data_IF_950476826812
#
_entry.id   IF_950476826812
#
_cell.length_a   1.000
_cell.length_b   1.000
_cell.length_c   1.000
_cell.angle_alpha   90.00
_cell.angle_beta   90.00
_cell.angle_gamma   90.00
#
_symmetry.space_group_name_H-M   'P 1'
#
loop_
_entity.id
_entity.type
_entity.pdbx_description
1 polymer ?
#
# COMPACT_ATOMS: atom_id res chain seq x y z
N UNK A 1 14.74 -12.77 15.89
CA UNK A 1 13.25 -13.18 16.58
C UNK A 1 14.00 -13.33 18.00
N UNK A 2 13.58 -13.09 19.09
CA UNK A 2 14.25 -13.68 20.94
C UNK A 2 13.00 -14.67 20.76
N UNK A 3 13.25 -15.94 21.80
CA UNK A 3 12.81 -17.02 22.21
C UNK A 3 11.08 -16.24 22.38
N UNK A 4 10.56 -15.53 22.74
CA UNK A 4 9.64 -14.86 23.41
C UNK A 4 8.50 -14.69 21.90
N UNK A 5 8.81 -14.17 21.58
CA UNK A 5 8.69 -13.94 20.30
C UNK A 5 8.18 -15.47 18.97
N UNK A 6 8.89 -15.95 19.39
CA UNK A 6 8.64 -17.70 18.47
C UNK A 6 7.81 -18.18 19.46
N UNK A 7 7.78 -18.13 21.11
CA UNK A 7 6.62 -18.87 21.53
C UNK A 7 5.32 -17.70 21.18
N UNK A 8 5.00 -16.97 21.05
CA UNK A 8 3.67 -16.04 21.01
C UNK A 8 3.38 -16.73 19.38
N UNK A 9 4.05 -16.37 18.90
CA UNK A 9 3.35 -16.87 17.11
C UNK A 9 3.38 -18.18 16.84
N UNK A 10 3.90 -19.30 17.70
CA UNK A 10 3.88 -20.48 18.06
C UNK A 10 2.24 -20.87 18.49
N UNK A 11 1.84 -19.91 19.37
CA UNK A 11 0.45 -20.03 20.39
C UNK A 11 -0.82 -18.98 19.68
N UNK A 12 -0.33 -18.49 18.57
CA UNK A 12 -1.57 -17.70 17.67
C UNK A 12 -2.57 -18.65 17.05
N UNK A 13 -2.08 -20.14 16.69
CA UNK A 13 -3.53 -20.16 16.57
C UNK A 13 -4.77 -20.51 17.65
N UNK A 14 -4.25 -20.63 18.53
CA UNK A 14 -4.89 -20.93 19.06
C UNK A 14 -5.54 -19.98 20.07
N UNK A 15 -5.48 -18.45 19.35
CA UNK A 15 -5.72 -16.63 20.18
C UNK A 15 -7.39 -17.16 19.77
N UNK A 16 -8.22 -16.86 20.71
CA UNK A 16 -9.25 -16.36 20.58
C UNK A 16 -10.01 -15.94 19.65
N UNK A 17 -11.28 -16.18 19.03
CA UNK A 17 -11.16 -14.90 17.45
C UNK A 17 -11.47 -13.73 18.43
N UNK A 18 -12.10 -13.97 19.29
CA UNK A 18 -12.64 -12.07 19.86
C UNK A 18 -11.66 -11.23 20.54
N UNK A 19 -9.95 -11.74 20.56
CA UNK A 19 -9.27 -11.58 20.97
C UNK A 19 -8.11 -10.68 19.53
N UNK A 20 -8.36 -11.80 18.39
CA UNK A 20 -8.32 -11.20 17.45
C UNK A 20 -9.24 -10.55 16.84
N UNK A 21 -10.43 -10.58 16.70
CA UNK A 21 -11.24 -9.23 16.56
C UNK A 21 -10.55 -7.90 17.07
N UNK A 22 -10.62 -7.99 18.70
CA UNK A 22 -10.50 -6.67 19.37
C UNK A 22 -8.71 -6.19 18.51
N UNK A 23 -7.55 -6.81 18.44
CA UNK A 23 -7.22 -6.44 17.75
C UNK A 23 -6.94 -5.92 16.18
N UNK A 24 -7.74 -6.89 15.38
CA UNK A 24 -8.71 -6.52 14.12
C UNK A 24 -8.93 -5.04 13.95
N UNK A 25 -9.63 -4.51 15.22
CA UNK A 25 -10.11 -3.18 14.80
C UNK A 25 -9.20 -2.08 14.52
N UNK A 26 -7.88 -2.48 15.11
CA UNK A 26 -6.97 -1.34 15.17
C UNK A 26 -6.26 -1.38 13.72
N UNK A 27 -6.27 -1.88 12.86
CA UNK A 27 -5.52 -2.42 11.48
C UNK A 27 -6.53 -2.80 10.19
N UNK A 28 -8.49 -3.05 10.66
CA UNK A 28 -8.84 -3.84 9.72
C UNK A 28 -10.22 -2.54 9.67
N UNK A 29 -10.67 -1.35 9.02
CA UNK A 29 -11.45 -0.57 9.44
C UNK A 29 -12.96 -0.92 9.67
N UNK A 30 -13.38 -2.48 9.07
CA UNK A 30 -14.51 -2.96 9.22
C UNK A 30 -14.87 -4.31 8.28
N UNK A 31 -15.42 -4.88 8.00
CA UNK A 31 -16.26 -5.72 7.02
C UNK A 31 -16.96 -5.31 5.73
N UNK A 32 -17.35 -3.92 6.10
CA UNK A 32 -18.05 -3.75 4.54
C UNK A 32 -17.89 -2.29 4.70
N UNK A 33 -18.12 -1.54 3.08
CA UNK A 33 -17.79 -0.13 2.97
C UNK A 33 -18.05 0.85 3.83
N UNK A 34 -19.33 0.66 4.63
CA UNK A 34 -19.73 1.81 5.37
C UNK A 34 -18.71 2.46 6.50
N UNK A 35 -17.99 0.91 7.16
CA UNK A 35 -17.58 1.15 8.34
C UNK A 35 -15.99 1.84 7.41
N UNK A 36 -15.55 1.76 6.68
CA UNK A 36 -14.24 1.98 5.72
C UNK A 36 -14.48 3.48 5.59
N UNK A 37 -15.62 3.91 5.15
CA UNK A 37 -16.06 5.47 4.63
C UNK A 37 -16.18 6.32 6.09
N UNK A 38 -16.97 5.49 7.30
CA UNK A 38 -16.43 6.46 8.17
C UNK A 38 -15.37 6.72 8.97
N UNK A 39 -14.60 5.43 9.08
CA UNK A 39 -13.23 5.13 9.38
C UNK A 39 -12.29 6.75 8.64
N UNK A 40 -12.66 6.55 7.60
CA UNK A 40 -12.05 7.77 6.58
C UNK A 40 -12.42 9.23 6.96
N UNK A 41 -13.51 9.26 6.96
CA UNK A 41 -14.00 10.48 7.40
C UNK A 41 -14.16 11.19 8.67
N UNK A 42 -13.82 10.22 9.47
CA UNK A 42 -13.60 10.61 11.03
C UNK A 42 -11.50 10.61 10.85
N UNK A 43 -10.53 10.23 10.11
CA UNK A 43 -9.79 10.53 9.83
C UNK A 43 -9.25 11.28 9.29
N UNK A 44 -10.48 12.24 8.03
CA UNK A 44 -10.03 13.32 7.10
C UNK A 44 -9.41 14.63 7.74
N UNK A 45 -10.13 14.60 9.19
CA UNK A 45 -9.62 16.26 10.02
C UNK A 45 -8.35 15.90 10.62
N UNK A 46 -7.69 14.76 10.17
CA UNK A 46 -5.95 14.96 10.54
C UNK A 46 -5.01 15.21 8.95
N UNK A 47 -5.66 15.69 8.62
CA UNK A 47 -5.19 15.58 6.80
C UNK A 47 -4.13 14.46 6.35
N UNK A 48 -5.34 13.48 6.41
CA UNK A 48 -4.93 12.53 5.79
C UNK A 48 -5.49 12.00 4.42
N UNK A 49 -5.10 11.42 3.36
CA UNK A 49 -5.53 10.62 2.33
C UNK A 49 -5.92 9.35 2.26
N UNK A 50 -6.33 9.01 1.66
CA UNK A 50 -6.56 7.03 1.72
C UNK A 50 -6.47 6.64 0.91
N UNK A 51 -5.81 5.05 1.13
CA UNK A 51 -6.14 4.04 -0.32
C UNK A 51 -6.57 2.85 0.56
N UNK A 52 -7.60 2.03 -0.46
CA UNK A 52 -8.48 1.57 0.37
C UNK A 52 -8.24 -0.18 -0.38
N UNK A 53 -8.49 -0.73 0.28
CA UNK A 53 -7.63 -2.13 -0.06
C UNK A 53 -9.29 -3.78 0.58
N UNK A 54 -9.83 -3.96 -0.55
CA UNK A 54 -10.57 -5.01 -0.37
C UNK A 54 -10.10 -6.22 0.23
N UNK A 55 -10.27 -6.89 1.13
CA UNK A 55 -9.49 -7.67 1.53
C UNK A 55 -9.88 -8.85 1.14
N UNK A 56 -8.64 -9.87 0.49
CA UNK A 56 -8.79 -10.60 -0.45
C UNK A 56 -7.42 -11.04 -1.21
N UNK A 57 -6.94 -12.26 -1.65
CA UNK A 57 -6.30 -12.77 -2.68
C UNK A 57 -6.33 -13.60 -3.27
N UNK A 58 -5.43 -14.12 -3.98
CA UNK A 58 -5.50 -15.85 -4.26
C UNK A 58 -6.71 -16.83 -4.54
N UNK A 59 -7.92 -16.30 -5.63
CA UNK A 59 -8.70 -16.65 -5.73
C UNK A 59 -8.90 -17.97 -6.08
N UNK A 60 -9.27 -19.42 -5.95
CA UNK A 60 -9.21 -20.28 -6.86
C UNK A 60 -10.19 -20.32 -8.01
N UNK A 61 -10.88 -19.45 -8.74
CA UNK A 61 -11.80 -19.62 -9.84
C UNK A 61 -11.93 -18.33 -10.31
N UNK A 62 -11.64 -18.03 -11.67
CA UNK A 62 -12.13 -17.12 -12.25
C UNK A 62 -13.26 -15.92 -11.63
N UNK A 63 -14.44 -17.27 -11.22
CA UNK A 63 -15.68 -16.61 -10.88
C UNK A 63 -15.92 -15.37 -9.64
N UNK A 64 -14.64 -16.16 -8.85
CA UNK A 64 -14.74 -14.92 -7.81
C UNK A 64 -14.02 -13.59 -7.97
N UNK A 65 -13.21 -13.63 -8.91
CA UNK A 65 -13.41 -12.28 -9.38
C UNK A 65 -14.02 -10.92 -9.71
N UNK A 66 -15.20 -11.56 -10.19
CA UNK A 66 -16.33 -10.63 -10.40
C UNK A 66 -17.14 -10.27 -9.24
N UNK A 67 -17.27 -10.71 -7.82
CA UNK A 67 -17.16 -10.48 -6.32
C UNK A 67 -16.10 -8.51 -6.19
N UNK A 68 -14.59 -9.15 -6.53
CA UNK A 68 -14.04 -8.14 -6.37
C UNK A 68 -14.15 -6.65 -7.34
N UNK A 69 -14.65 -7.08 -8.85
CA UNK A 69 -15.02 -6.41 -9.45
C UNK A 69 -16.08 -5.20 -9.03
N UNK A 70 -17.15 -5.97 -8.59
CA UNK A 70 -18.06 -5.18 -7.96
C UNK A 70 -17.89 -4.75 -6.90
N UNK A 71 -17.24 -4.97 -5.80
CA UNK A 71 -16.96 -4.52 -4.64
C UNK A 71 -16.46 -3.64 -4.42
N UNK A 72 -15.06 -3.69 -5.61
CA UNK A 72 -14.48 -2.10 -6.26
C UNK A 72 -15.12 -1.06 -6.75
N UNK A 73 -16.36 -1.27 -7.37
CA UNK A 73 -17.36 -0.83 -8.33
C UNK A 73 -18.07 0.03 -7.27
N UNK A 74 -18.79 -0.54 -5.98
CA UNK A 74 -19.38 0.16 -5.08
C UNK A 74 -18.68 0.94 -4.44
N UNK A 75 -17.13 0.56 -3.86
CA UNK A 75 -16.16 1.17 -3.22
C UNK A 75 -16.12 2.65 -4.06
N UNK A 76 -16.00 2.52 -5.53
CA UNK A 76 -15.45 3.94 -5.92
C UNK A 76 -17.20 4.85 -5.61
N UNK A 77 -17.80 4.20 -5.96
CA UNK A 77 -19.40 4.92 -5.35
C UNK A 77 -19.29 6.00 -4.07
N UNK A 78 -19.40 4.91 -2.96
CA UNK A 78 -19.02 5.45 -1.55
C UNK A 78 -18.32 6.70 -1.45
N UNK A 79 -16.35 6.59 -2.29
CA UNK A 79 -15.42 7.68 -2.63
C UNK A 79 -16.04 8.72 -3.01
N UNK A 80 -16.55 8.38 -3.92
CA UNK A 80 -17.25 9.35 -4.51
C UNK A 80 -18.21 10.39 -4.11
N UNK A 81 -19.30 10.02 -3.71
CA UNK A 81 -20.33 10.06 -3.05
C UNK A 81 -20.08 11.05 -1.16
N UNK A 82 -19.05 10.68 -1.14
CA UNK A 82 -18.21 11.25 0.73
C UNK A 82 -17.69 12.51 0.41
N UNK A 83 -17.48 12.27 -1.13
CA UNK A 83 -15.93 13.49 -1.07
C UNK A 83 -14.61 13.05 -0.55
N UNK A 84 -14.44 11.95 0.01
CA UNK A 84 -13.29 11.72 0.88
C UNK A 84 -12.14 11.79 -0.41
N UNK A 85 -10.72 12.28 0.09
CA UNK A 85 -9.60 11.94 -1.15
C UNK A 85 -9.36 10.79 -1.05
N UNK A 86 -9.59 9.95 -1.81
CA UNK A 86 -9.57 8.24 -1.53
C UNK A 86 -9.08 7.84 -3.21
N UNK A 87 -7.85 6.89 -2.72
CA UNK A 87 -7.79 5.89 -3.68
C UNK A 87 -8.15 4.70 -3.94
N UNK A 88 -7.66 3.39 -4.47
CA UNK A 88 -8.12 1.81 -4.66
C UNK A 88 -7.04 1.39 -4.67
N UNK A 89 -6.48 0.28 -3.86
CA UNK A 89 -5.28 -0.66 -3.88
C UNK A 89 -6.00 -1.93 -4.21
N UNK A 90 -5.64 -2.51 -5.40
CA UNK A 90 -5.77 -3.92 -5.69
C UNK A 90 -5.01 -5.11 -5.76
N UNK A 91 -5.25 -6.36 -5.59
CA UNK A 91 -3.90 -7.41 -5.53
C UNK A 91 -4.62 -8.02 -6.99
N UNK A 92 -3.20 -8.23 -7.52
CA UNK A 92 -3.83 -8.99 -9.25
C UNK A 92 -4.42 -10.43 -8.99
N UNK A 93 -4.01 -11.20 -8.20
CA UNK A 93 -4.38 -12.49 -7.85
C UNK A 93 -5.86 -12.71 -7.78
N UNK A 94 -6.21 -11.86 -6.86
CA UNK A 94 -7.20 -11.16 -6.60
C UNK A 94 -8.51 -11.36 -7.74
N UNK A 95 -7.75 -11.10 -8.91
CA UNK A 95 -8.82 -10.70 -10.25
C UNK A 95 -8.11 -11.81 -11.04
N UNK A 96 -7.60 -12.77 -10.78
CA UNK A 96 -7.12 -14.19 -11.72
C UNK A 96 -5.78 -14.06 -11.99
N UNK A 97 -5.26 -13.49 -11.48
CA UNK A 97 -3.47 -13.33 -12.34
C UNK A 97 -2.60 -14.68 -12.25
N UNK A 98 -2.96 -15.30 -11.14
CA UNK A 98 -2.70 -16.85 -11.19
C UNK A 98 -3.00 -18.29 -11.74
N UNK A 99 -4.48 -17.76 -12.40
CA UNK A 99 -5.37 -18.50 -13.10
C UNK A 99 -5.24 -18.60 -14.25
N UNK A 100 -5.15 -17.43 -15.09
CA UNK A 100 -5.73 -17.06 -16.30
C UNK A 100 -4.92 -15.48 -16.77
N UNK A 101 -3.84 -14.98 -16.99
CA UNK A 101 -3.33 -13.82 -17.60
C UNK A 101 -4.46 -13.00 -18.40
N UNK A 102 -4.64 -13.67 -19.20
CA UNK A 102 -5.70 -12.65 -20.16
C UNK A 102 -6.91 -12.21 -19.63
N UNK A 103 -7.56 -13.04 -18.70
CA UNK A 103 -8.80 -13.06 -17.78
C UNK A 103 -8.51 -11.90 -17.13
N UNK A 104 -7.38 -11.85 -16.09
CA UNK A 104 -6.64 -11.21 -14.90
C UNK A 104 -6.05 -9.33 -16.31
N UNK A 105 -6.00 -9.33 -17.23
CA UNK A 105 -6.07 -8.10 -17.82
C UNK A 105 -7.18 -7.69 -18.01
N UNK A 106 -8.07 -8.65 -18.78
CA UNK A 106 -9.10 -8.20 -18.93
C UNK A 106 -10.15 -7.67 -17.77
N UNK A 107 -9.81 -8.36 -16.78
CA UNK A 107 -10.47 -7.79 -15.12
C UNK A 107 -10.23 -6.44 -14.83
N UNK A 108 -8.64 -6.72 -14.69
CA UNK A 108 -8.29 -5.00 -14.27
C UNK A 108 -8.80 -4.34 -15.34
N UNK A 109 -8.50 -4.26 -16.29
CA UNK A 109 -9.06 -3.29 -17.08
C UNK A 109 -10.04 -2.68 -17.11
N UNK A 110 -11.54 -3.40 -17.31
CA UNK A 110 -12.60 -2.80 -16.99
C UNK A 110 -12.80 -2.54 -15.51
N UNK A 111 -12.15 -2.58 -14.37
CA UNK A 111 -12.00 -1.98 -13.18
C UNK A 111 -11.70 -0.27 -13.29
N UNK A 112 -10.14 -0.39 -14.20
CA UNK A 112 -9.43 0.98 -14.34
C UNK A 112 -10.46 1.85 -15.39
N UNK A 113 -11.05 1.59 -15.93
CA UNK A 113 -12.01 1.78 -16.99
C UNK A 113 -13.23 2.92 -16.14
N UNK A 114 -13.79 1.67 -15.34
CA UNK A 114 -14.67 2.38 -14.08
C UNK A 114 -14.08 3.29 -13.30
N UNK A 115 -12.92 3.11 -12.89
CA UNK A 115 -11.98 4.08 -11.80
C UNK A 115 -11.92 5.53 -12.26
N UNK A 116 -11.47 5.52 -13.85
CA UNK A 116 -10.91 6.67 -14.38
C UNK A 116 -12.49 7.32 -14.55
N UNK A 117 -13.21 7.23 -14.81
CA UNK A 117 -14.49 7.82 -14.84
C UNK A 117 -14.96 8.43 -14.10
N UNK A 118 -14.28 8.13 -12.82
CA UNK A 118 -14.70 9.36 -11.66
C UNK A 118 -13.15 9.77 -11.20
N UNK A 119 -11.91 9.75 -11.61
CA UNK A 119 -11.37 10.08 -11.43
C UNK A 119 -10.35 9.73 -10.17
N UNK A 120 -10.49 8.10 -10.25
CA UNK A 120 -10.37 7.72 -9.21
C UNK A 120 -8.49 7.03 -9.31
N UNK A 121 -7.75 6.99 -9.00
CA UNK A 121 -6.56 6.31 -9.42
C UNK A 121 -6.67 5.07 -8.45
N UNK A 122 -5.69 3.71 -9.23
CA UNK A 122 -5.77 2.57 -8.77
C UNK A 122 -4.38 1.90 -8.63
N UNK A 123 -3.68 1.47 -7.36
CA UNK A 123 -2.33 0.96 -7.70
C UNK A 123 -2.63 -0.52 -7.48
N UNK A 124 -1.91 -0.94 -8.40
CA UNK A 124 -1.40 -2.59 -8.01
C UNK A 124 -0.49 -3.11 -7.18
N UNK A 125 -1.33 -3.42 -6.20
CA UNK A 125 -0.31 -4.15 -5.31
C UNK A 125 0.58 -4.96 -5.92
N UNK A 126 2.10 -5.17 -5.10
CA UNK A 126 2.61 -6.16 -5.46
C UNK A 126 2.64 -7.39 -4.08
N UNK A 127 2.38 -8.21 -5.45
CA UNK A 127 2.89 -9.53 -4.21
C UNK A 127 3.51 -10.42 -4.25
N UNK A 128 4.05 -11.77 -4.34
CA UNK A 128 5.51 -12.76 -4.35
C UNK A 128 6.00 -12.67 -5.42
N UNK A 129 7.27 -13.43 -5.54
CA UNK A 129 7.69 -13.70 -6.59
C UNK A 129 7.25 -13.85 -8.13
N UNK A 130 6.15 -14.81 -7.45
CA UNK A 130 5.54 -15.74 -8.81
C UNK A 130 4.88 -14.81 -9.75
N UNK A 131 4.13 -13.59 -9.30
CA UNK A 131 3.57 -12.68 -9.37
C UNK A 131 3.86 -11.23 -10.09
N UNK A 132 5.65 -11.25 -9.45
CA UNK A 132 5.95 -10.11 -9.93
C UNK A 132 5.47 -9.44 -11.25
N UNK A 133 6.76 -10.21 -12.11
CA UNK A 133 6.34 -9.88 -13.34
C UNK A 133 5.46 -9.68 -14.37
N UNK A 134 4.27 -10.86 -14.05
CA UNK A 134 3.22 -10.70 -14.73
C UNK A 134 2.22 -9.28 -14.05
N UNK A 135 2.36 -8.90 -13.14
CA UNK A 135 1.49 -7.65 -12.43
C UNK A 135 2.68 -6.73 -13.14
N UNK A 136 3.59 -6.71 -13.46
CA UNK A 136 4.05 -5.53 -14.07
C UNK A 136 3.69 -5.04 -15.70
N UNK A 137 3.61 -6.54 -16.10
CA UNK A 137 3.50 -6.44 -17.63
C UNK A 137 1.90 -6.23 -17.68
N UNK A 138 0.64 -6.62 -16.66
CA UNK A 138 -0.46 -5.71 -16.66
C UNK A 138 -0.33 -4.11 -16.74
N UNK A 139 0.37 -3.63 -15.78
CA UNK A 139 0.41 -2.13 -16.12
C UNK A 139 1.06 -1.34 -16.94
N UNK A 140 2.14 -2.39 -17.72
CA UNK A 140 2.83 -1.92 -19.20
C UNK A 140 1.41 -1.65 -19.98
N UNK A 141 0.34 -2.91 -20.09
CA UNK A 141 -0.21 -3.03 -21.16
C UNK A 141 -1.25 -1.87 -20.99
N UNK A 142 -1.92 -1.33 -19.45
CA UNK A 142 -2.96 -0.80 -19.50
C UNK A 142 -2.10 0.69 -19.76
N UNK A 143 -0.85 0.96 -19.27
CA UNK A 143 -0.43 2.39 -20.01
C UNK A 143 -0.83 2.15 -21.57
N UNK A 144 -0.13 1.29 -22.04
CA UNK A 144 -0.27 1.13 -23.75
C UNK A 144 -1.96 1.08 -24.24
N UNK A 145 -2.60 0.84 -23.61
CA UNK A 145 -4.00 1.26 -23.69
C UNK A 145 -4.77 2.86 -23.62
N UNK A 146 -3.34 3.46 -22.95
CA UNK A 146 -3.90 5.10 -22.32
C UNK A 146 -4.65 4.99 -21.22
N UNK A 147 -4.43 3.82 -20.27
CA UNK A 147 -4.90 4.08 -18.81
C UNK A 147 -3.25 4.56 -17.83
N UNK A 148 -4.26 5.50 -17.86
CA UNK A 148 -2.76 6.16 -16.68
C UNK A 148 -3.21 6.45 -15.21
N UNK A 149 -4.16 6.13 -14.86
CA UNK A 149 -5.03 6.10 -13.31
C UNK A 149 -4.95 4.64 -12.76
N UNK A 150 -3.09 4.34 -13.28
CA UNK A 150 -2.74 3.40 -12.85
C UNK A 150 -0.73 3.48 -12.38
N UNK A 151 -0.81 2.67 -11.18
CA UNK A 151 0.55 2.45 -10.32
C UNK A 151 0.94 1.17 -10.13
N UNK A 152 1.93 1.10 -10.30
CA UNK A 152 2.52 -0.31 -9.51
C UNK A 152 3.43 0.28 -7.65
N UNK A 153 3.62 -0.99 -7.21
CA UNK A 153 4.46 -1.13 -5.80
C UNK A 153 5.51 -1.80 -6.41
N UNK A 154 6.46 -1.54 -5.52
CA UNK A 154 7.68 -1.88 -6.27
C UNK A 154 8.33 -2.35 -4.83
N UNK A 155 8.89 -3.61 -4.08
CA UNK A 155 9.18 -3.72 -3.37
C UNK A 155 10.97 -3.95 -3.13
N UNK A 156 11.32 -2.74 -1.86
CA UNK A 156 13.11 -2.54 -1.89
C UNK A 156 13.91 -3.98 -1.92
N UNK A 157 13.08 -5.37 -1.37
CA UNK A 157 14.01 -5.99 -0.44
C UNK A 157 14.73 -7.20 -2.33
N UNK A 158 14.18 -6.95 -3.13
CA UNK A 158 13.79 -7.58 -4.53
C UNK A 158 15.60 -6.87 -5.33
N UNK A 159 16.26 -7.84 -5.58
CA UNK A 159 17.42 -7.27 -5.94
C UNK A 159 17.12 -7.02 -7.76
N UNK A 160 15.66 -6.95 -8.44
CA UNK A 160 15.66 -6.08 -9.40
C UNK A 160 14.94 -5.26 -9.54
N UNK A 161 14.41 -4.92 -8.14
CA UNK A 161 13.53 -3.37 -7.98
C UNK A 161 14.47 -2.12 -8.94
N UNK A 162 15.72 -2.10 -8.85
CA UNK A 162 16.28 -0.95 -9.35
C UNK A 162 16.56 -0.89 -10.90
N UNK A 163 16.39 -1.86 -11.87
CA UNK A 163 15.85 -2.22 -12.81
C UNK A 163 14.80 -2.18 -13.38
N UNK A 164 13.74 -2.24 -12.44
CA UNK A 164 12.08 -2.29 -12.52
C UNK A 164 11.63 -0.73 -12.24
N UNK A 165 12.83 -0.20 -11.76
CA UNK A 165 12.09 1.31 -11.95
C UNK A 165 12.90 2.16 -13.43
N UNK A 166 13.65 1.76 -13.46
CA UNK A 166 14.65 2.43 -14.74
C UNK A 166 13.72 1.83 -15.73
N UNK A 167 13.43 0.59 -16.51
CA UNK A 167 12.55 0.20 -17.27
C UNK A 167 11.13 0.61 -17.65
N UNK A 168 10.21 0.64 -16.59
CA UNK A 168 8.59 0.75 -16.29
C UNK A 168 9.09 2.07 -16.52
N UNK A 169 9.89 3.32 -15.96
CA UNK A 169 9.80 4.38 -15.70
C UNK A 169 10.19 5.04 -17.52
N UNK A 170 11.00 4.35 -18.61
CA UNK A 170 11.02 4.67 -19.77
C UNK A 170 9.91 4.91 -20.52
N UNK A 171 8.78 3.67 -20.06
CA UNK A 171 7.73 3.30 -21.06
C UNK A 171 6.39 4.30 -20.32
N UNK A 172 6.79 4.54 -19.46
CA UNK A 172 5.03 5.52 -18.82
C UNK A 172 5.84 7.08 -18.69
N UNK A 173 6.90 7.03 -18.63
CA UNK A 173 7.16 8.81 -18.97
C UNK A 173 6.72 9.17 -17.82
N UNK A 174 6.21 10.74 -17.90
CA UNK A 174 5.49 11.34 -16.74
C UNK A 174 4.19 10.88 -15.84
N UNK A 175 3.70 9.31 -16.81
CA UNK A 175 2.61 8.95 -15.69
C UNK A 175 3.09 7.89 -14.81
N UNK A 176 4.43 7.72 -14.60
CA UNK A 176 5.06 6.99 -13.91
C UNK A 176 4.61 7.38 -12.05
N UNK A 177 4.30 6.24 -11.49
CA UNK A 177 3.20 6.14 -10.03
C UNK A 177 3.98 5.14 -9.67
N UNK A 178 5.13 5.22 -8.95
CA UNK A 178 5.51 3.78 -8.04
C UNK A 178 5.21 3.95 -5.86
N UNK A 179 5.04 3.10 -5.52
CA UNK A 179 5.08 2.53 -4.27
C UNK A 179 5.79 2.30 -3.79
N UNK A 180 6.61 2.45 -3.17
CA UNK A 180 8.26 1.61 -2.44
C UNK A 180 8.09 1.52 -1.13
N UNK A 181 7.63 -0.07 -0.84
CA UNK A 181 7.41 -0.61 0.60
C UNK A 181 9.15 -1.67 0.46
N UNK A 182 9.83 -1.67 1.66
CA UNK A 182 10.33 -2.80 2.45
C UNK A 182 10.33 -4.41 1.33
N UNK A 183 8.73 -4.54 1.35
CA UNK A 183 8.40 -6.19 1.04
C UNK A 183 8.11 -6.84 2.30
N UNK A 184 7.09 -7.66 1.89
CA UNK A 184 6.71 -8.73 3.40
C UNK A 184 7.03 -10.06 3.10
N UNK A 185 6.75 -10.24 2.13
CA UNK A 185 7.02 -11.82 1.58
C UNK A 185 7.98 -12.44 1.61
N UNK A 186 8.20 -13.71 2.11
CA UNK A 186 9.26 -14.49 2.50
C UNK A 186 10.05 -15.16 0.65
N UNK A 187 10.61 -14.40 0.26
CA UNK A 187 10.91 -14.72 -0.65
C UNK A 187 12.75 -15.44 -1.33
N UNK A 188 12.95 -16.42 -2.42
CA UNK A 188 14.24 -16.85 -2.09
C UNK A 188 15.24 -16.01 -2.03
N UNK A 189 16.28 -16.60 -1.53
CA UNK A 189 17.75 -15.91 -1.46
C UNK A 189 18.66 -15.36 -2.81
N UNK A 190 17.72 -16.06 -3.80
CA UNK A 190 18.64 -15.43 -4.73
C UNK A 190 17.92 -14.65 -5.53
N UNK A 191 16.94 -13.93 -5.03
CA UNK A 191 16.25 -12.93 -5.91
C UNK A 191 15.77 -11.35 -4.42
N UNK A 192 16.29 -11.87 -3.62
CA UNK A 192 15.94 -10.96 -2.11
C UNK A 192 16.87 -10.41 -1.40
N UNK A 193 17.06 -9.48 -0.70
CA UNK A 193 17.45 -9.43 0.38
C UNK A 193 16.96 -9.93 1.35
N UNK A 194 17.55 -11.09 2.53
CA UNK A 194 17.24 -11.18 4.02
C UNK A 194 17.08 -10.26 4.91
N UNK A 195 18.70 -9.73 4.95
CA UNK A 195 19.58 -8.84 6.20
C UNK A 195 18.19 -7.57 5.69
N UNK A 196 18.05 -7.37 7.34
CA UNK A 196 17.71 -6.27 7.88
C UNK A 196 18.19 -4.48 7.44
N UNK A 197 19.89 -4.54 7.23
CA UNK A 197 20.06 -3.55 7.15
C UNK A 197 20.51 -2.99 5.52
N UNK A 198 20.70 -4.68 4.56
CA UNK A 198 20.51 -4.73 3.34
C UNK A 198 19.16 -4.27 2.50
N UNK A 199 17.73 -4.69 3.22
CA UNK A 199 16.33 -4.07 2.76
C UNK A 199 16.45 -2.39 3.26
N UNK A 200 16.84 -2.23 4.12
CA UNK A 200 16.58 -0.74 4.53
C UNK A 200 17.47 0.21 3.08
N UNK A 201 18.94 -0.43 2.97
CA UNK A 201 19.54 0.32 2.20
C UNK A 201 18.93 0.20 0.97
N UNK A 202 18.89 -1.05 -0.22
CA UNK A 202 17.99 -0.99 -1.03
C UNK A 202 16.38 -0.38 -1.37
N UNK A 203 15.76 -0.04 -0.57
CA UNK A 203 14.88 0.27 -0.11
C UNK A 203 15.02 2.16 -0.16
N UNK A 204 16.33 2.61 0.50
CA UNK A 204 16.40 3.36 0.11
C UNK A 204 17.09 4.19 -1.04
N UNK A 205 17.91 3.21 -1.80
CA UNK A 205 18.71 3.37 -3.18
C UNK A 205 17.21 3.58 -3.92
N UNK A 206 16.30 2.81 -3.68
CA UNK A 206 15.02 2.81 -5.09
C UNK A 206 14.76 4.21 -4.72
N UNK A 207 13.87 4.24 -3.65
CA UNK A 207 13.40 5.95 -3.15
C UNK A 207 14.20 6.91 -3.91
N UNK A 208 15.72 6.90 -3.84
CA UNK A 208 16.56 7.77 -4.63
C UNK A 208 16.38 7.56 -6.24
N UNK A 209 15.96 6.44 -6.83
CA UNK A 209 16.24 5.80 -8.24
C UNK A 209 14.55 6.29 -8.57
N UNK A 210 13.79 6.50 -8.07
CA UNK A 210 12.10 6.89 -8.28
C UNK A 210 12.13 7.94 -8.23
N UNK A 211 12.81 9.07 -7.12
CA UNK A 211 12.96 10.21 -7.38
C UNK A 211 13.65 10.93 -8.47
N UNK A 212 14.47 10.49 -8.93
CA UNK A 212 15.60 10.69 -10.15
C UNK A 212 14.77 10.36 -11.80
N UNK A 213 14.00 9.53 -11.64
CA UNK A 213 12.99 9.46 -12.71
C UNK A 213 11.96 10.39 -13.07
N UNK A 214 11.81 11.18 -11.85
CA UNK A 214 10.53 11.71 -11.72
C UNK A 214 8.97 10.89 -11.92
N UNK A 215 9.21 10.07 -11.22
CA UNK A 215 8.06 9.35 -10.92
C UNK A 215 7.21 10.09 -9.75
N UNK A 216 6.30 9.68 -9.96
CA UNK A 216 5.69 10.19 -8.49
C UNK A 216 5.97 8.94 -7.42
N UNK A 217 6.46 8.87 -5.78
CA UNK A 217 6.91 8.20 -5.18
C UNK A 217 6.32 8.61 -3.63
N UNK A 218 5.60 7.43 -3.73
CA UNK A 218 4.67 6.93 -2.63
C UNK A 218 5.29 6.12 -1.57
N UNK A 219 6.05 6.65 -0.43
CA UNK A 219 7.04 6.19 0.53
C UNK A 219 6.17 5.22 1.58
N UNK A 220 5.83 4.48 1.50
CA UNK A 220 5.30 3.60 2.24
C UNK A 220 6.28 2.59 3.03
N UNK A 221 6.37 3.20 4.43
CA UNK A 221 7.43 2.43 5.63
C UNK A 221 7.17 3.24 6.54
N UNK A 222 7.26 2.73 8.05
CA UNK A 222 7.26 2.97 9.42
C UNK A 222 8.51 2.55 9.93
N UNK A 223 9.72 2.72 8.57
CA UNK A 223 11.31 2.38 9.65
C UNK A 223 11.96 3.64 9.19
N UNK A 224 12.03 4.02 10.70
CA UNK A 224 12.56 5.53 11.09
C UNK A 224 13.72 5.60 9.95
N UNK A 225 14.57 4.89 9.83
CA UNK A 225 15.72 5.44 8.41
C UNK A 225 15.21 5.50 7.75
N UNK A 226 14.19 4.45 6.94
CA UNK A 226 13.93 4.62 5.61
C UNK A 226 13.04 6.32 5.74
N UNK A 227 12.06 6.55 6.69
CA UNK A 227 11.82 7.90 6.65
C UNK A 227 12.67 9.22 6.79
N UNK A 228 13.53 8.91 7.08
CA UNK A 228 15.08 9.90 7.86
C UNK A 228 15.47 9.95 6.60
N UNK A 229 16.10 8.92 5.61
CA UNK A 229 16.70 9.06 4.24
C UNK A 229 15.89 9.90 3.39
N UNK A 230 14.19 9.36 3.64
CA UNK A 230 13.28 9.84 2.58
C UNK A 230 12.94 11.32 2.64
N UNK A 231 12.84 12.11 3.66
CA UNK A 231 13.02 13.42 4.43
C UNK A 231 14.30 14.46 3.54
N UNK A 232 15.33 13.71 3.55
CA UNK A 232 16.52 14.23 3.30
C UNK A 232 17.05 14.22 2.06
N UNK A 233 16.39 13.01 1.06
CA UNK A 233 16.05 12.45 -0.13
C UNK A 233 15.22 14.17 -0.99
N UNK A 234 14.07 14.00 -0.35
CA UNK A 234 13.27 15.35 -1.01
C UNK A 234 14.05 16.18 -1.01
N UNK A 235 14.36 17.08 0.36
CA UNK A 235 15.16 18.02 0.28
C UNK A 235 16.28 18.53 -0.24
N UNK A 236 17.44 17.56 -0.39
CA UNK A 236 18.10 17.25 -1.48
C UNK A 236 17.66 17.47 -3.10
N UNK A 237 16.34 17.55 -3.31
CA UNK A 237 16.25 17.87 -4.34
C UNK A 237 15.01 19.12 -4.86
N UNK A 238 14.97 19.66 -3.82
CA UNK A 238 14.03 21.09 -3.60
C UNK A 238 12.77 20.47 -3.69
N UNK A 239 12.33 19.10 -3.06
CA UNK A 239 11.26 18.94 -2.53
C UNK A 239 10.52 19.16 -1.12
N UNK A 240 9.44 19.54 -1.19
CA UNK A 240 9.12 19.60 0.28
C UNK A 240 7.80 20.15 0.42
N UNK A 241 7.72 20.40 1.57
CA UNK A 241 6.31 20.90 1.43
C UNK A 241 5.45 22.28 1.20
N UNK A 242 4.58 22.79 0.67
CA UNK A 242 4.60 24.25 -0.19
C UNK A 242 5.21 24.16 -1.37
N UNK A 243 5.95 23.51 -1.66
CA UNK A 243 7.13 23.74 -2.92
C UNK A 243 6.18 22.80 -4.03
N UNK A 244 6.53 23.09 -4.85
CA UNK A 244 5.84 22.82 -6.60
C UNK A 244 7.33 21.68 -6.75
N UNK A 245 6.67 20.59 -7.04
CA UNK A 245 7.41 19.36 -8.07
C UNK A 245 8.79 20.55 -8.93
N UNK A 246 10.20 20.03 -8.90
CA UNK A 246 10.75 20.83 -9.75
C UNK A 246 10.90 20.05 -10.96
N UNK A 247 10.69 18.44 -10.71
CA UNK A 247 10.78 17.55 -11.85
C UNK A 247 9.82 17.74 -12.90
N UNK A 248 9.02 18.34 -12.83
CA UNK A 248 7.54 18.77 -13.84
C UNK A 248 7.59 19.88 -14.64
N UNK A 249 7.90 20.02 -15.67
CA UNK A 249 6.92 21.00 -16.50
C UNK A 249 6.09 21.89 -16.13
N UNK A 250 5.65 22.37 -15.58
CA UNK A 250 4.03 23.54 -15.87
C UNK A 250 3.44 23.35 -16.86
N UNK A 251 3.60 22.69 -17.76
CA UNK A 251 2.91 22.02 -19.38
C UNK A 251 2.22 20.95 -18.84
N UNK A 252 2.46 20.29 -18.59
CA UNK A 252 1.67 19.03 -17.92
C UNK A 252 1.11 18.51 -16.51
N UNK A 253 0.39 19.64 -15.58
CA UNK A 253 0.03 19.37 -14.44
C UNK A 253 -0.13 17.75 -13.95
N UNK A 254 0.53 17.52 -12.87
CA UNK A 254 -0.29 16.23 -12.37
C UNK A 254 -1.41 16.82 -11.67
N UNK A 255 -2.23 15.57 -11.84
CA UNK A 255 -4.13 15.82 -11.35
C UNK A 255 -3.08 15.79 -9.91
N UNK A 256 -4.67 17.02 -9.32
CA UNK A 256 -4.55 18.12 -8.24
C UNK A 256 -4.27 17.18 -7.47
N UNK A 257 -4.77 15.89 -6.80
CA UNK A 257 -4.71 15.32 -5.67
C UNK A 257 -3.37 14.56 -5.89
N UNK A 258 -2.49 14.36 -6.67
CA UNK A 258 -1.07 14.09 -6.38
C UNK A 258 -0.24 15.05 -5.48
N UNK A 259 -0.14 16.32 -5.29
CA UNK A 259 0.16 16.93 -4.77
C UNK A 259 1.75 17.18 -5.03
N UNK A 260 2.97 17.47 -4.22
CA UNK A 260 4.17 18.23 -4.62
C UNK A 260 4.75 16.39 -5.49
N UNK A 261 4.84 15.33 -5.71
CA UNK A 261 5.39 14.81 -6.45
C UNK A 261 5.86 13.33 -5.65
N UNK A 262 5.36 13.39 -4.25
CA UNK A 262 5.17 12.72 -3.76
C UNK A 262 4.61 12.31 -2.36
N UNK A 263 4.18 11.59 -1.37
CA UNK A 263 3.70 11.02 -0.33
C UNK A 263 4.43 10.20 0.69
N UNK A 264 3.98 10.07 1.68
CA UNK A 264 4.19 8.97 2.59
C UNK A 264 3.01 8.53 2.77
N UNK A 265 2.95 7.00 3.10
CA UNK A 265 2.32 5.97 3.13
C UNK A 265 2.44 5.13 4.43
N UNK A 266 1.28 5.49 5.28
CA UNK A 266 0.76 4.08 6.70
C UNK A 266 0.13 3.20 7.11
N UNK A 267 0.19 2.06 6.98
CA UNK A 267 -0.92 1.48 7.26
C UNK A 267 -1.95 1.98 8.17
N UNK A 268 -3.17 1.71 8.41
CA UNK A 268 -4.26 1.54 9.65
C UNK A 268 -3.51 1.40 10.61
N UNK A 269 -3.87 2.43 11.67
CA UNK A 269 -3.24 1.87 13.35
C UNK A 269 -1.73 1.82 13.58
N UNK A 270 -0.75 1.96 12.74
CA UNK A 270 0.58 1.90 12.38
C UNK A 270 1.38 2.82 12.36
N UNK A 271 2.53 3.16 13.72
CA UNK A 271 2.99 4.59 13.79
C UNK A 271 2.41 5.84 13.44
N UNK A 272 1.01 6.13 14.01
CA UNK A 272 0.02 7.05 13.80
C UNK A 272 0.58 8.49 14.13
N UNK A 273 1.82 8.84 15.51
CA UNK A 273 2.23 9.30 15.66
C UNK A 273 3.42 10.22 14.58
N UNK A 274 3.68 9.51 13.82
CA UNK A 274 4.87 9.71 12.81
C UNK A 274 3.69 10.46 11.55
N UNK A 275 2.70 9.75 11.04
CA UNK A 275 1.97 9.89 10.00
C UNK A 275 1.30 11.79 10.51
N UNK A 276 1.20 11.81 11.86
CA UNK A 276 0.20 13.20 12.61
C UNK A 276 1.44 13.73 11.92
N UNK A 277 2.66 13.79 12.46
CA UNK A 277 3.59 14.15 12.75
C UNK A 277 4.45 14.83 11.39
N UNK A 278 4.03 14.33 10.64
CA UNK A 278 4.66 14.16 9.39
C UNK A 278 3.51 15.31 8.31
N UNK A 279 2.00 14.64 8.46
CA UNK A 279 0.76 15.84 8.35
C UNK A 279 1.08 17.34 8.15
N UNK A 280 1.20 17.46 10.32
CA UNK A 280 1.65 18.63 10.41
C UNK A 280 2.84 19.42 10.09
N UNK A 281 3.92 18.77 9.70
CA UNK A 281 5.05 19.36 8.75
C UNK A 281 4.56 19.80 7.39
N UNK A 282 3.27 19.39 6.97
CA UNK A 282 2.49 20.05 5.51
C UNK A 282 2.71 18.78 4.61
N UNK A 283 3.82 17.46 5.09
CA UNK A 283 3.31 16.47 4.05
C UNK A 283 2.41 15.69 3.94
N UNK A 284 2.46 15.47 2.67
CA UNK A 284 1.18 14.43 2.26
C UNK A 284 1.32 13.13 2.74
N UNK A 285 0.23 12.71 3.53
CA UNK A 285 0.33 11.66 4.39
C UNK A 285 -0.80 10.66 3.68
N UNK A 286 -1.14 9.35 3.02
CA UNK A 286 -1.52 8.39 3.28
C UNK A 286 -1.70 7.02 3.79
N UNK A 287 -3.30 7.07 4.13
CA UNK A 287 -3.33 5.34 4.91
C UNK A 287 -4.27 4.58 4.36
N UNK A 288 -3.45 3.58 3.97
CA UNK A 288 -3.60 2.13 3.71
C UNK A 288 -4.96 1.61 4.20
N UNK A 289 -5.98 1.49 4.13
CA UNK A 289 -7.14 1.21 4.50
C UNK A 289 -7.63 -0.22 4.06
N UNK A 290 -7.58 -1.16 4.96
CA UNK A 290 -8.16 -2.51 4.69
C UNK A 290 -9.37 -2.60 5.24
N UNK A 291 -10.43 -3.34 4.55
CA UNK A 291 -11.76 -3.57 5.11
C UNK A 291 -12.04 -5.17 4.11
N UNK A 292 -13.30 -5.47 4.91
CA UNK A 292 -13.77 -6.85 4.15
C UNK A 292 -14.30 -8.11 5.19
N UNK A 293 -14.64 -9.19 4.95
CA UNK A 293 -15.15 -10.29 5.85
C UNK A 293 -13.61 -11.28 5.57
N UNK A 294 -12.74 -10.76 5.30
CA UNK A 294 -11.47 -11.64 4.98
C UNK A 294 -10.32 -10.88 6.17
N UNK A 295 -11.00 -10.19 6.98
CA UNK A 295 -9.67 -9.66 8.30
C UNK A 295 -9.47 -10.16 9.10
N UNK A 296 -9.81 -11.41 9.04
CA UNK A 296 -9.66 -12.66 10.29
C UNK A 296 -8.00 -13.27 9.42
N UNK A 297 -7.54 -13.65 8.71
CA UNK A 297 -6.74 -13.90 7.66
C UNK A 297 -5.86 -12.97 7.99
N UNK A 298 -6.22 -11.81 6.68
CA UNK A 298 -5.26 -10.67 7.42
C UNK A 298 -4.61 -10.04 8.25
N UNK A 299 -5.10 -9.84 9.56
CA UNK A 299 -4.87 -10.07 11.36
C UNK A 299 -3.93 -10.81 11.65
N UNK A 300 -4.14 -12.29 11.52
CA UNK A 300 -3.18 -13.26 11.57
C UNK A 300 -1.73 -13.19 11.12
N UNK A 301 -2.14 -12.39 9.86
CA UNK A 301 -0.65 -12.18 8.76
C UNK A 301 -0.08 -11.27 9.70
N UNK A 302 -0.44 -9.95 9.59
CA UNK A 302 -0.34 -8.64 10.45
C UNK A 302 0.89 -9.01 11.85
N UNK A 303 -0.13 -9.94 12.96
CA UNK A 303 0.29 -10.69 13.63
C UNK A 303 1.64 -11.37 13.97
N UNK A 304 1.91 -12.27 13.04
CA UNK A 304 2.99 -12.74 12.61
C UNK A 304 4.07 -12.22 11.93
N UNK A 305 4.03 -11.32 11.34
CA UNK A 305 5.13 -10.30 10.69
C UNK A 305 5.47 -9.27 11.61
N UNK A 306 4.44 -9.07 12.85
CA UNK A 306 4.86 -8.11 13.71
C UNK A 306 5.20 -8.51 14.97
N UNK A 307 6.18 -9.20 15.48
CA UNK A 307 5.84 -9.96 16.92
C UNK A 307 6.23 -8.94 17.74
N UNK A 308 6.46 -7.55 17.47
CA UNK A 308 5.84 -6.55 18.55
C UNK A 308 4.67 -5.74 18.96
N UNK A 309 3.67 -6.18 17.63
CA UNK A 309 2.31 -5.69 17.66
C UNK A 309 1.78 -7.21 18.65
N UNK A 310 2.24 -8.34 18.44
CA UNK A 310 2.04 -9.59 19.01
C UNK A 310 2.55 -9.61 20.59
N UNK A 311 3.35 -8.54 21.01
CA UNK A 311 3.61 -8.49 22.29
C UNK A 311 2.79 -7.66 22.80
N UNK A 312 2.74 -6.51 22.18
CA UNK A 312 1.69 -5.44 22.91
C UNK A 312 0.53 -5.99 22.96
N UNK A 313 -0.07 -6.83 22.16
CA UNK A 313 -1.73 -7.60 21.89
C UNK A 313 -1.64 -8.50 23.46
N UNK A 314 -0.10 -9.10 23.49
CA UNK A 314 -0.23 -10.43 24.73
C UNK A 314 -0.44 -9.25 26.35
N UNK A 315 0.58 -8.02 26.58
CA UNK A 315 0.03 -7.30 27.31
C UNK A 315 -0.89 -6.55 27.38
N UNK A 316 -1.36 -6.02 26.63
CA UNK A 316 -2.80 -5.51 26.71
C UNK A 316 -4.04 -6.49 27.30
N UNK A 317 -3.80 -7.93 26.71
CA UNK A 317 -4.33 -9.52 27.88
C UNK A 317 -4.50 -9.59 28.97
N UNK A 318 -3.19 -9.23 29.44
CA UNK A 318 -2.01 -9.74 30.65
C UNK A 318 -2.35 -8.63 31.60
N UNK A 319 -2.66 -7.16 31.17
CA UNK A 319 -2.92 -5.45 31.96
C UNK A 319 -3.98 -4.96 31.27
N UNK A 320 -5.38 -5.61 31.24
CA UNK A 320 -5.95 -4.99 30.60
C UNK A 320 -6.25 -2.89 31.49
N UNK A 321 -5.45 -2.77 32.44
CA UNK A 321 -5.44 -1.61 33.35
C UNK A 321 -4.75 -0.53 32.52
N UNK A 322 -3.70 -1.02 31.77
CA UNK A 322 -2.64 -0.39 31.23
C UNK A 322 -2.84 0.43 29.60
N UNK A 323 -3.91 0.25 29.74
CA UNK A 323 -4.65 0.57 28.11
C UNK A 323 -5.45 1.82 28.58
N UNK A 324 -5.95 2.17 29.41
CA UNK A 324 -6.58 3.48 29.60
C UNK A 324 -5.77 4.58 29.18
N UNK A 325 -6.21 5.01 28.14
CA UNK A 325 -6.04 6.44 27.26
C UNK A 325 -7.28 7.10 26.96
#
# INVERSE_FOLDING_TARGET
MGLFGRVIVAMMPLTPRFVVRWVAKRYVAGSDIDSAILLMSRMSSENACFTVDVLGEEIATLNEAQFFIDEYGRLIDAIVESGLDANISIKPTAFGLLIDNSAAHTNIERLLRRAASDDIFVRLDMEDHRVTQATIDVALAMHEKGLTNIGLVLQGRLFRTSSDISEISKVTGDATDFRICKGIYLEPSDIAYSGYRQIVDATNQAIDGMLDSGAYTAIASHDTPVIEHSLSALESRGMGPGKADPRHSSEVPRSADKGPGYEFQFLLGVRGDVRRRLASAGHRTRVYVPYGTKWYEYSMRRLRENPEVASHVAKALMMPWSNRR
#
